data_IF_452269949359
#
_entry.id   IF_452269949359
#
_cell.length_a   1.000
_cell.length_b   1.000
_cell.length_c   1.000
_cell.angle_alpha   90.00
_cell.angle_beta   90.00
_cell.angle_gamma   90.00
#
_symmetry.space_group_name_H-M   'P 1'
#
loop_
_entity.id
_entity.type
_entity.pdbx_description
1 polymer ?
#
# COMPACT_ATOMS: atom_id res chain seq x y z
N UNK A 1 4.47 6.10 10.81
CA UNK A 1 4.64 5.53 11.89
C UNK A 1 3.76 3.68 11.60
N UNK A 2 4.50 2.90 12.89
CA UNK A 2 3.53 1.05 12.84
C UNK A 2 3.64 0.39 11.25
N UNK A 3 4.71 0.39 10.94
CA UNK A 3 4.83 -0.48 9.88
C UNK A 3 4.08 -1.77 9.89
N UNK A 4 4.48 -2.32 11.10
CA UNK A 4 4.60 -3.85 11.20
C UNK A 4 2.68 -3.72 11.10
N UNK A 5 1.59 -2.86 11.38
CA UNK A 5 0.74 -2.63 11.96
C UNK A 5 -0.07 -2.79 9.98
N UNK A 6 0.49 -2.83 9.41
CA UNK A 6 -0.37 -2.99 7.99
C UNK A 6 -0.89 -4.58 7.77
N UNK A 7 -0.06 -5.35 8.58
CA UNK A 7 -0.63 -7.42 8.13
C UNK A 7 -0.51 -7.75 9.65
N UNK A 8 -0.62 -6.92 10.80
CA UNK A 8 -0.58 -7.43 12.09
C UNK A 8 -2.30 -8.03 12.20
N UNK A 9 -3.08 -8.51 11.56
CA UNK A 9 -4.49 -8.39 11.42
C UNK A 9 -5.20 -7.60 12.99
N UNK A 10 -4.42 -6.94 13.17
CA UNK A 10 -5.08 -6.40 14.27
C UNK A 10 -6.09 -4.97 14.24
N UNK A 11 -7.14 -5.27 14.53
CA UNK A 11 -8.54 -4.20 14.19
C UNK A 11 -8.22 -3.14 14.96
N UNK A 12 -7.21 -2.85 16.13
CA UNK A 12 -6.66 -2.11 16.88
C UNK A 12 -5.60 -0.75 16.48
N UNK A 13 -4.83 -1.31 15.82
CA UNK A 13 -3.58 -1.00 15.49
C UNK A 13 -3.52 -0.22 13.89
N UNK A 14 -2.99 0.06 13.71
CA UNK A 14 -2.92 1.10 12.48
C UNK A 14 -1.43 1.77 12.02
N UNK A 15 -0.95 1.84 10.72
CA UNK A 15 0.00 2.57 9.62
C UNK A 15 -0.59 4.32 10.03
N UNK A 16 0.36 5.13 10.32
CA UNK A 16 0.32 6.63 10.30
C UNK A 16 1.14 6.96 9.25
N UNK A 17 0.39 7.46 7.96
CA UNK A 17 1.58 8.07 7.62
C UNK A 17 2.23 9.32 7.71
N UNK A 18 3.25 10.38 7.25
CA UNK A 18 3.48 11.68 7.58
C UNK A 18 2.81 12.41 6.50
N UNK A 19 2.64 14.49 7.01
CA UNK A 19 2.09 15.16 6.41
C UNK A 19 2.44 15.18 5.03
N UNK A 20 1.78 15.67 4.02
CA UNK A 20 2.53 16.21 2.76
C UNK A 20 1.07 15.38 1.81
N UNK A 21 1.40 16.30 0.50
CA UNK A 21 0.71 16.25 -0.71
C UNK A 21 0.03 14.42 -1.06
N UNK A 22 1.68 13.46 -1.39
CA UNK A 22 1.11 11.91 -1.35
C UNK A 22 2.47 11.34 -0.51
N UNK A 23 1.25 10.22 -0.18
CA UNK A 23 1.82 9.36 0.54
C UNK A 23 2.21 7.78 0.09
N UNK A 24 3.13 7.20 0.37
CA UNK A 24 2.94 5.78 -0.06
C UNK A 24 3.85 4.52 0.69
N UNK A 25 3.80 3.37 0.30
CA UNK A 25 3.82 2.38 1.24
C UNK A 25 4.58 1.97 -0.54
N UNK A 26 5.88 0.79 0.37
CA UNK A 26 6.32 -0.14 -0.96
C UNK A 26 6.37 -1.69 -0.10
N UNK A 27 6.04 -2.31 -0.73
CA UNK A 27 5.56 -3.62 -0.80
C UNK A 27 6.61 -4.49 -1.41
N UNK A 28 7.78 -5.74 -0.92
CA UNK A 28 8.94 -6.37 -1.15
C UNK A 28 8.64 -7.67 -0.85
N UNK A 29 8.52 -8.75 -2.17
CA UNK A 29 8.10 -9.57 -1.83
C UNK A 29 9.33 -10.71 -1.96
N UNK A 30 9.39 -11.42 -0.89
CA UNK A 30 10.84 -12.56 -0.61
C UNK A 30 10.27 -13.28 -2.03
N UNK A 31 9.51 -13.43 -3.02
CA UNK A 31 9.73 -14.17 -4.44
C UNK A 31 8.39 -13.46 -5.59
N UNK A 32 8.58 -13.35 -6.90
CA UNK A 32 7.82 -13.03 -7.87
C UNK A 32 6.12 -13.04 -7.76
N UNK A 33 5.59 -12.30 -7.49
CA UNK A 33 4.17 -12.89 -7.34
C UNK A 33 3.44 -11.55 -8.65
N UNK A 34 2.34 -12.49 -9.15
CA UNK A 34 1.37 -11.59 -10.02
C UNK A 34 0.20 -11.38 -9.06
N UNK A 35 -0.02 -10.02 -8.94
CA UNK A 35 -0.91 -9.47 -8.33
C UNK A 35 -2.52 -9.71 -8.89
N UNK A 36 -3.22 -9.68 -8.64
CA UNK A 36 -4.46 -9.77 -8.52
C UNK A 36 -5.36 -9.00 -7.97
N UNK A 37 -5.38 -9.07 -6.68
CA UNK A 37 -5.88 -7.43 -6.36
C UNK A 37 -5.41 -6.63 -5.17
N UNK A 38 -5.63 -5.62 -4.31
CA UNK A 38 -5.22 -4.92 -3.60
C UNK A 38 -6.37 -4.18 -2.52
N UNK A 39 -6.58 -4.55 -1.25
CA UNK A 39 -7.80 -4.16 -0.87
C UNK A 39 -6.72 -3.26 0.67
N UNK A 40 -7.66 -2.28 0.79
CA UNK A 40 -7.31 -1.40 1.64
C UNK A 40 -8.01 -0.89 2.32
N UNK A 41 -8.06 -0.89 3.91
CA UNK A 41 -9.03 -0.37 5.02
C UNK A 41 -8.52 1.22 5.86
N UNK A 42 -9.26 1.74 5.10
CA UNK A 42 -8.64 3.16 5.63
C UNK A 42 -9.36 3.48 7.08
N UNK A 43 -9.16 4.59 8.01
CA UNK A 43 -9.58 5.26 9.34
C UNK A 43 -10.58 6.00 8.62
N UNK A 44 -11.86 6.07 8.61
CA UNK A 44 -12.77 7.11 8.29
C UNK A 44 -11.95 8.81 8.81
N UNK A 45 -11.85 9.63 7.72
CA UNK A 45 -10.93 11.05 7.55
C UNK A 45 -9.80 11.22 7.16
N UNK A 46 -9.27 9.57 7.00
CA UNK A 46 -8.12 9.90 6.53
C UNK A 46 -7.43 8.96 5.43
N UNK A 47 -8.73 8.87 4.63
CA UNK A 47 -8.49 8.19 3.51
C UNK A 47 -7.68 8.80 1.88
N UNK A 48 -7.31 8.13 1.19
CA UNK A 48 -7.06 8.66 0.05
C UNK A 48 -8.39 8.65 -1.23
N UNK A 49 -8.11 9.76 -2.20
CA UNK A 49 -9.27 9.86 -3.27
C UNK A 49 -8.58 9.35 -4.81
N UNK A 50 -7.49 9.42 -4.54
CA UNK A 50 -6.59 9.26 -5.92
C UNK A 50 -5.50 7.86 -5.21
N UNK A 51 -5.22 6.87 -6.14
CA UNK A 51 -4.24 5.94 -5.70
C UNK A 51 -3.63 5.74 -7.28
N UNK A 52 -1.93 5.92 -7.10
CA UNK A 52 -1.75 4.55 -8.47
C UNK A 52 -0.69 3.90 -7.76
N UNK A 53 -0.87 2.34 -7.78
CA UNK A 53 0.26 1.29 -8.26
C UNK A 53 1.19 1.44 -9.36
N UNK A 54 2.49 0.92 -9.08
CA UNK A 54 3.28 0.88 -9.61
C UNK A 54 4.53 -0.89 -9.23
N UNK A 55 3.95 -1.82 -10.26
CA UNK A 55 4.65 -3.20 -9.85
C UNK A 55 5.97 -3.08 -10.56
N UNK A 56 7.12 -3.76 -10.07
CA UNK A 56 8.47 -3.51 -10.42
C UNK A 56 9.13 -4.82 -10.28
N UNK A 57 9.95 -5.06 -11.58
CA UNK A 57 11.14 -6.44 -11.45
C UNK A 57 12.17 -5.89 -12.08
N UNK A 58 13.01 -6.00 -10.52
CA UNK A 58 14.59 -5.74 -11.03
C UNK A 58 14.38 -4.86 -11.54
N UNK A 59 15.06 -4.31 -12.61
CA UNK A 59 14.83 -2.59 -13.21
C UNK A 59 13.77 -2.02 -14.11
N UNK A 60 12.94 -3.00 -14.33
CA UNK A 60 12.29 -3.46 -15.25
C UNK A 60 10.71 -2.81 -14.49
N UNK A 61 10.06 -1.32 -14.86
CA UNK A 61 8.64 -0.57 -14.46
C UNK A 61 7.59 -1.60 -15.16
N UNK A 62 6.41 -1.63 -14.09
CA UNK A 62 5.20 -1.78 -14.69
C UNK A 62 5.07 -3.22 -14.82
N UNK A 63 5.18 -3.97 -14.14
CA UNK A 63 4.59 -5.02 -14.24
C UNK A 63 3.42 -5.91 -13.74
N UNK A 64 2.88 -7.08 -14.00
CA UNK A 64 1.64 -7.72 -13.45
C UNK A 64 2.34 -9.02 -12.31
N UNK A 65 3.51 -9.10 -12.95
CA UNK A 65 4.31 -10.19 -12.29
C UNK A 65 5.46 -9.31 -11.54
N UNK A 66 5.89 -9.25 -10.07
CA UNK A 66 6.43 -8.31 -9.41
C UNK A 66 7.06 -9.02 -8.53
N UNK A 67 8.04 -8.16 -7.97
CA UNK A 67 8.99 -8.56 -6.57
C UNK A 67 9.17 -7.45 -5.91
N UNK A 68 8.47 -6.22 -6.24
CA UNK A 68 8.20 -5.12 -5.75
C UNK A 68 6.85 -4.34 -6.03
N UNK A 69 5.90 -3.76 -5.29
CA UNK A 69 4.78 -3.12 -5.56
C UNK A 69 5.14 -1.89 -4.66
N UNK A 70 4.77 -0.72 -5.18
CA UNK A 70 4.82 0.86 -4.88
C UNK A 70 3.02 0.70 -4.49
N UNK A 71 2.41 1.14 -3.69
CA UNK A 71 1.23 2.23 -3.66
C UNK A 71 1.00 3.33 -3.21
N UNK A 72 1.03 4.45 -4.19
CA UNK A 72 0.79 6.18 -3.97
C UNK A 72 -0.31 6.23 -3.86
N UNK A 73 -0.50 6.86 -2.30
CA UNK A 73 -2.08 7.54 -1.90
C UNK A 73 -1.74 9.35 -2.42
N UNK A 74 -2.85 9.50 -3.13
CA UNK A 74 -2.49 11.01 -3.48
C UNK A 74 -4.22 11.93 -3.09
N UNK A 75 -4.42 13.38 -3.11
CA UNK A 75 -5.58 13.55 -3.07
C UNK A 75 -5.82 13.28 -1.37
N UNK A 76 -5.28 13.04 0.10
CA UNK A 76 -5.69 12.40 0.51
C UNK A 76 -7.14 13.91 1.26
N UNK A 77 -8.28 12.56 1.96
CA UNK A 77 -9.66 13.08 2.83
C UNK A 77 -8.56 14.46 3.88
N UNK A 78 -7.72 14.10 4.72
CA UNK A 78 -7.12 14.75 5.73
C UNK A 78 -6.68 16.27 5.54
N UNK A 79 -7.06 17.30 5.93
CA UNK A 79 -6.24 18.57 5.50
C UNK A 79 -4.86 18.91 5.71
N UNK A 80 -3.75 17.89 6.43
CA UNK A 80 -2.77 17.86 6.60
C UNK A 80 -2.24 16.73 5.23
N UNK A 81 -3.02 16.22 4.46
CA UNK A 81 -2.70 15.19 3.30
C UNK A 81 -2.26 13.43 4.35
N UNK A 82 -2.45 13.26 5.35
CA UNK A 82 -2.35 12.00 5.98
C UNK A 82 -3.00 11.12 5.54
N UNK A 83 -2.70 9.62 5.83
CA UNK A 83 -3.31 8.62 5.32
C UNK A 83 -2.86 7.61 6.56
N UNK A 84 -4.52 7.34 6.93
CA UNK A 84 -4.50 5.70 8.09
C UNK A 84 -4.70 4.90 7.55
N UNK A 85 -4.28 3.79 7.62
CA UNK A 85 -4.11 2.43 7.11
C UNK A 85 -4.42 1.46 8.29
N UNK A 86 -5.74 0.38 8.45
CA UNK A 86 -5.77 -0.36 9.41
C UNK A 86 -5.38 -1.98 8.53
N UNK A 87 -5.78 -1.93 7.66
CA UNK A 87 -4.84 -3.20 6.58
C UNK A 87 -4.59 -3.13 5.40
N UNK A 88 -3.69 -3.71 5.31
CA UNK A 88 -3.41 -4.18 3.52
C UNK A 88 -2.88 -5.33 3.31
N UNK A 89 -3.81 -5.99 2.35
CA UNK A 89 -4.01 -7.17 1.91
C UNK A 89 -3.91 -7.45 0.22
N UNK A 90 -2.64 -7.66 0.09
CA UNK A 90 -2.47 -8.32 -1.53
C UNK A 90 -2.64 -9.73 -1.91
N UNK A 91 -3.75 -9.53 -2.81
CA UNK A 91 -3.60 -10.89 -3.13
C UNK A 91 -3.61 -11.28 -4.36
N UNK A 92 -2.84 -12.68 -4.89
CA UNK A 92 -2.36 -12.48 -6.51
C UNK A 92 -1.53 -14.58 -6.06
N UNK A 93 -0.76 -14.58 -6.80
CA UNK A 93 -0.23 -16.20 -7.05
C UNK A 93 1.21 -16.04 -6.89
N UNK A 94 1.80 -16.68 -5.97
CA UNK A 94 2.98 -17.05 -6.15
C UNK A 94 3.58 -17.76 -7.76
N UNK A 95 4.59 -16.85 -8.55
CA UNK A 95 5.26 -17.54 -9.35
C UNK A 95 6.54 -18.44 -9.01
N UNK A 96 6.54 -19.58 -9.71
CA UNK A 96 7.66 -20.37 -9.26
C UNK A 96 8.46 -20.28 -10.49
#
# INVERSE_FOLDING_TARGET
>A
FGKKHLFDQDEETCWNSDQGPSQWVILEFPQRICVSQLQIQFQGGFSSRQGRLEGSQGSEALSKIVDRLKVTFEDATDFFGRVVIYHLRVLGEKKV
#
